data_IF_701247182572
#
_entry.id   IF_701247182572
#
_cell.length_a   1.000
_cell.length_b   1.000
_cell.length_c   1.000
_cell.angle_alpha   90.00
_cell.angle_beta   90.00
_cell.angle_gamma   90.00
#
_symmetry.space_group_name_H-M   'P 1'
#
loop_
_entity.id
_entity.type
_entity.pdbx_description
1 polymer ?
#
# COMPACT_ATOMS: atom_id res chain seq x y z
N UNK A 1 4.64 8.86 7.23
CA UNK A 1 5.12 7.95 9.26
C UNK A 1 5.65 7.25 9.08
N UNK A 2 6.85 7.63 8.76
CA UNK A 2 8.18 6.46 8.81
C UNK A 2 8.33 5.83 10.53
N UNK A 3 8.60 5.04 11.64
CA UNK A 3 8.40 4.82 12.49
C UNK A 3 10.08 4.22 12.75
N UNK A 4 10.98 5.38 12.58
CA UNK A 4 11.89 5.03 12.68
C UNK A 4 12.58 6.93 13.28
N UNK A 5 13.24 7.03 14.48
CA UNK A 5 13.79 8.02 15.11
C UNK A 5 14.60 8.39 14.31
N UNK A 6 15.70 7.69 13.59
CA UNK A 6 17.19 8.13 12.94
C UNK A 6 17.30 7.89 11.73
N UNK A 7 17.34 8.13 10.73
CA UNK A 7 17.85 8.05 9.45
C UNK A 7 19.58 7.03 9.60
N UNK A 8 19.11 5.73 9.03
CA UNK A 8 20.07 5.31 8.95
C UNK A 8 21.04 4.79 7.98
N UNK A 9 22.18 5.25 7.76
CA UNK A 9 23.29 5.13 6.74
C UNK A 9 23.42 3.77 6.29
N UNK A 10 23.85 3.31 5.34
CA UNK A 10 24.21 2.12 5.02
C UNK A 10 22.90 0.71 4.90
N UNK A 11 21.42 0.90 5.17
CA UNK A 11 20.95 -0.15 4.42
C UNK A 11 20.53 -0.22 3.37
N UNK A 12 20.97 -1.99 2.97
CA UNK A 12 20.60 -2.16 1.77
C UNK A 12 19.34 -2.95 1.53
N UNK A 13 18.48 -2.53 0.49
CA UNK A 13 17.66 -3.72 0.32
C UNK A 13 18.00 -5.10 -0.03
N UNK A 14 17.10 -5.75 0.82
CA UNK A 14 17.74 -7.87 0.65
C UNK A 14 16.29 -7.99 -0.17
N UNK A 15 16.71 -8.25 -1.48
CA UNK A 15 15.50 -9.17 -1.73
C UNK A 15 15.51 -10.05 -1.61
N UNK A 16 15.83 -11.16 -0.96
CA UNK A 16 15.88 -12.35 -0.15
C UNK A 16 16.54 -12.33 1.04
N UNK A 17 15.84 -13.80 1.66
CA UNK A 17 16.10 -13.83 3.43
C UNK A 17 17.81 -14.26 3.47
N UNK A 18 18.67 -13.49 4.27
CA UNK A 18 20.05 -13.88 4.51
C UNK A 18 20.18 -15.33 5.22
N UNK A 19 20.96 -15.98 4.39
CA UNK A 19 21.65 -17.29 4.91
C UNK A 19 21.72 -17.56 6.51
N UNK A 20 20.81 -18.68 7.27
CA UNK A 20 20.96 -18.47 8.82
C UNK A 20 20.19 -17.75 9.59
N UNK A 21 19.21 -16.73 8.86
CA UNK A 21 18.12 -16.56 9.57
C UNK A 21 16.71 -17.37 8.95
N UNK A 22 15.85 -17.64 10.31
CA UNK A 22 15.13 -18.75 10.19
C UNK A 22 13.56 -17.97 10.64
N UNK A 23 13.26 -17.13 9.75
CA UNK A 23 11.67 -16.33 9.49
C UNK A 23 10.89 -17.53 9.76
N UNK A 24 11.02 -18.83 10.52
CA UNK A 24 9.81 -19.78 10.94
C UNK A 24 9.31 -19.02 12.44
N UNK A 25 10.21 -18.20 13.06
CA UNK A 25 9.79 -17.88 14.26
C UNK A 25 8.43 -16.67 13.71
N UNK A 26 8.40 -16.05 12.97
CA UNK A 26 6.98 -14.99 12.39
C UNK A 26 5.87 -16.18 12.33
N UNK A 27 6.18 -17.21 12.51
CA UNK A 27 4.56 -17.86 11.74
C UNK A 27 4.68 -19.00 13.31
N UNK A 28 5.00 -18.76 14.56
CA UNK A 28 4.61 -19.18 15.60
C UNK A 28 3.94 -17.90 15.96
N UNK A 29 3.55 -16.65 15.67
CA UNK A 29 2.76 -15.51 16.45
C UNK A 29 1.58 -15.78 15.48
N UNK A 30 1.63 -16.64 14.90
CA UNK A 30 0.18 -16.63 13.78
C UNK A 30 0.20 -15.75 13.03
N UNK A 31 1.19 -14.89 12.71
CA UNK A 31 0.91 -14.13 11.56
C UNK A 31 1.36 -14.53 10.12
N UNK A 32 0.45 -15.59 9.62
CA UNK A 32 0.48 -15.76 8.11
C UNK A 32 0.37 -14.67 7.91
N UNK A 33 0.47 -13.16 6.22
CA UNK A 33 0.38 -13.08 5.28
C UNK A 33 -0.89 -13.98 5.09
N UNK A 34 -2.33 -14.41 5.80
CA UNK A 34 -3.34 -14.88 5.44
C UNK A 34 -3.92 -13.90 3.87
N UNK A 35 -4.72 -14.30 3.04
CA UNK A 35 -5.25 -14.09 2.08
C UNK A 35 -6.30 -12.77 2.80
N UNK A 36 -6.59 -12.69 3.89
CA UNK A 36 -7.14 -11.90 4.71
C UNK A 36 -6.51 -10.83 5.06
N UNK A 37 -5.41 -10.89 5.26
CA UNK A 37 -4.16 -9.56 5.67
C UNK A 37 -4.28 -8.90 3.99
N UNK A 38 -3.70 -9.47 3.37
CA UNK A 38 -3.48 -8.74 1.99
C UNK A 38 -4.55 -8.25 1.42
N UNK A 39 -5.72 -9.18 1.56
CA UNK A 39 -6.94 -8.06 1.30
C UNK A 39 -7.17 -6.96 1.90
N UNK A 40 -6.63 -6.55 2.88
CA UNK A 40 -7.28 -5.48 3.75
C UNK A 40 -5.91 -4.47 3.30
N UNK A 41 -4.41 -4.39 3.62
CA UNK A 41 -3.51 -4.32 2.62
C UNK A 41 -3.72 -3.41 1.86
N UNK A 42 -4.45 -4.18 0.82
CA UNK A 42 -4.63 -3.43 -0.76
C UNK A 42 -5.74 -2.74 -0.64
N UNK A 43 -7.36 -2.96 0.26
CA UNK A 43 -7.84 -1.73 0.57
C UNK A 43 -7.66 -0.75 1.11
N UNK A 44 -6.75 -0.91 1.76
CA UNK A 44 -5.94 0.31 2.70
C UNK A 44 -5.32 1.53 1.70
N UNK A 45 -4.24 0.87 1.26
CA UNK A 45 -3.44 1.23 -0.45
C UNK A 45 -4.75 2.01 -1.45
N UNK A 46 -5.96 1.03 -1.68
CA UNK A 46 -6.46 2.15 -2.58
C UNK A 46 -7.08 2.83 -2.09
N UNK A 47 -7.98 2.99 -0.64
CA UNK A 47 -8.06 4.25 0.17
C UNK A 47 -7.47 5.50 0.14
N UNK A 48 -5.97 5.12 0.22
CA UNK A 48 -4.87 6.30 0.51
C UNK A 48 -4.13 6.65 -1.41
N UNK A 49 -4.81 6.23 -1.87
CA UNK A 49 -4.22 6.17 -3.65
C UNK A 49 -5.50 7.31 -4.03
N UNK A 50 -6.96 7.24 -3.75
CA UNK A 50 -7.85 8.38 -3.81
C UNK A 50 -7.10 9.36 -3.71
N UNK A 51 -6.66 9.61 -2.87
CA UNK A 51 -6.48 11.35 -2.02
C UNK A 51 -7.21 11.77 -1.33
N UNK A 52 -7.29 12.88 -0.72
CA UNK A 52 -8.24 13.68 0.12
C UNK A 52 -9.87 13.54 -0.85
N UNK A 53 -10.74 13.90 -0.59
CA UNK A 53 -12.33 14.78 -0.48
C UNK A 53 -11.96 15.74 -1.55
N UNK A 54 -11.28 16.45 -1.01
CA UNK A 54 -10.91 18.17 -1.84
C UNK A 54 -10.28 18.14 -3.17
N UNK A 55 -8.99 17.03 -3.13
CA UNK A 55 -8.85 17.29 -4.79
C UNK A 55 -9.28 15.92 -5.56
N UNK A 56 -10.37 15.09 -4.53
CA UNK A 56 -11.15 14.63 -5.87
C UNK A 56 -12.22 15.49 -6.84
N UNK A 57 -13.18 16.65 -5.77
CA UNK A 57 -13.91 17.36 -5.99
C UNK A 57 -12.66 18.65 -7.31
N UNK A 58 -12.01 18.85 -6.63
CA UNK A 58 -11.04 20.35 -7.64
C UNK A 58 -11.04 18.96 -8.59
N UNK A 59 -11.00 18.07 -9.00
CA UNK A 59 -10.21 17.13 -10.29
C UNK A 59 -11.34 16.84 -11.14
N UNK A 60 -12.81 16.92 -10.22
CA UNK A 60 -13.83 16.81 -11.01
C UNK A 60 -14.60 18.59 -11.17
N UNK A 61 -13.71 19.38 -10.82
CA UNK A 61 -14.79 20.90 -10.95
C UNK A 61 -13.37 21.14 -12.36
N UNK A 62 -11.92 21.08 -12.20
CA UNK A 62 -10.83 21.14 -13.66
C UNK A 62 -11.26 20.70 -14.20
N UNK A 63 -11.27 19.35 -14.47
CA UNK A 63 -10.94 17.96 -15.47
C UNK A 63 -12.52 17.22 -15.85
N UNK A 64 -13.65 17.45 -14.87
CA UNK A 64 -14.53 16.76 -15.25
C UNK A 64 -15.18 15.09 -14.60
N UNK A 65 -16.35 15.11 -14.63
CA UNK A 65 -16.67 13.51 -13.77
C UNK A 65 -16.04 12.23 -14.81
N UNK A 66 -15.92 12.61 -16.01
CA UNK A 66 -15.35 11.70 -17.05
C UNK A 66 -13.66 11.24 -16.33
N UNK A 67 -12.95 12.15 -16.59
CA UNK A 67 -11.37 12.12 -16.00
C UNK A 67 -11.20 12.01 -15.14
N UNK A 68 -12.05 12.12 -13.48
CA UNK A 68 -12.40 11.53 -12.94
C UNK A 68 -12.74 10.09 -12.51
N UNK A 69 -13.56 9.51 -13.43
CA UNK A 69 -13.99 8.11 -13.34
C UNK A 69 -12.73 7.53 -14.11
N UNK A 70 -11.90 7.97 -14.89
CA UNK A 70 -11.26 7.25 -15.61
C UNK A 70 -9.57 7.29 -14.49
N UNK A 71 -9.17 7.72 -13.57
CA UNK A 71 -8.68 8.03 -12.60
C UNK A 71 -8.45 6.75 -11.75
N UNK A 72 -10.34 7.03 -11.07
CA UNK A 72 -10.67 5.89 -10.13
C UNK A 72 -10.59 4.68 -11.06
N UNK A 73 -10.60 4.40 -12.08
CA UNK A 73 -10.60 3.31 -12.91
C UNK A 73 -8.90 2.63 -12.76
N UNK A 74 -8.37 3.53 -12.96
CA UNK A 74 -7.17 3.24 -12.91
C UNK A 74 -6.37 2.75 -11.47
N UNK A 75 -6.92 3.13 -10.53
CA UNK A 75 -6.59 2.79 -9.06
C UNK A 75 -7.37 1.42 -8.62
N UNK A 76 -8.53 1.37 -9.19
CA UNK A 76 -8.75 0.22 -8.58
C UNK A 76 -8.45 -1.17 -9.65
N UNK A 77 -7.88 -0.63 -10.81
CA UNK A 77 -7.22 -1.79 -11.47
C UNK A 77 -5.77 -2.32 -10.71
N UNK A 78 -5.48 -1.14 -10.71
CA UNK A 78 -3.84 -1.42 -9.86
C UNK A 78 -3.85 -1.94 -8.66
N UNK A 79 -5.10 -1.60 -7.57
CA UNK A 79 -5.59 -2.39 -6.68
C UNK A 79 -7.02 -2.94 -6.53
N UNK A 80 -6.84 -4.30 -7.22
CA UNK A 80 -8.54 -5.04 -7.03
C UNK A 80 -8.68 -5.48 -6.06
N UNK A 81 -10.31 -5.56 -5.39
CA UNK A 81 -10.52 -6.13 -4.73
C UNK A 81 -10.59 -8.29 -3.79
#
# INVERSE_FOLDING_TARGET
>A
MLLAKDEQDGLELLSTVPTGFDFTYCQEWGLTINDAVMARVILDLRRKAYGTWENQLEKIYDDGIDSWKATIKITKDKYPK
#
